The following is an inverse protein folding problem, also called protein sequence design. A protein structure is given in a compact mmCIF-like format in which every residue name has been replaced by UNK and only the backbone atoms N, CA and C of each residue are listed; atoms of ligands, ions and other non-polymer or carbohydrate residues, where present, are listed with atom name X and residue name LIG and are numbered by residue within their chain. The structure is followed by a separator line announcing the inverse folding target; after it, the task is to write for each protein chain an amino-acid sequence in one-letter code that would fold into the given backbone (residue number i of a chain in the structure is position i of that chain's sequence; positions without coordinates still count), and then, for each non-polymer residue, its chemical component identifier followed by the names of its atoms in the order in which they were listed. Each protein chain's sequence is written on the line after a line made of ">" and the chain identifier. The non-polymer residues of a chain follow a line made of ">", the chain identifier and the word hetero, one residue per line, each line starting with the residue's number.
data_IF_143414442640
#
_entry.id   IF_143414442640
#
_cell.length_a   1.000
_cell.length_b   1.000
_cell.length_c   1.000
_cell.angle_alpha   90.00
_cell.angle_beta   90.00
_cell.angle_gamma   90.00
#
_symmetry.space_group_name_H-M   'P 1'
#
loop_
_entity.id
_entity.type
_entity.pdbx_description
1 polymer ?
#
# COMPACT_ATOMS: atom_id res chain seq x y z
N UNK A 1 14.34 -15.49 -11.76
CA UNK A 1 14.54 -15.76 -10.35
C UNK A 1 12.40 -15.99 -10.10
N UNK A 2 11.90 -16.76 -10.33
CA UNK A 2 10.80 -17.23 -10.12
C UNK A 2 9.95 -16.24 -8.89
N UNK A 3 8.42 -15.96 -9.06
CA UNK A 3 7.31 -15.37 -7.88
C UNK A 3 7.58 -15.99 -6.55
N UNK A 4 7.19 -17.38 -6.81
CA UNK A 4 7.17 -18.36 -5.80
C UNK A 4 8.82 -17.86 -4.86
N UNK A 5 10.26 -17.99 -5.46
CA UNK A 5 11.17 -17.66 -4.42
C UNK A 5 11.27 -16.84 -3.55
N UNK A 6 10.27 -15.51 -4.54
CA UNK A 6 10.17 -14.11 -3.56
C UNK A 6 9.40 -14.49 -2.55
N UNK A 7 8.18 -14.83 -2.81
CA UNK A 7 7.11 -15.44 -1.75
C UNK A 7 7.60 -16.76 -0.60
N UNK A 8 8.98 -17.45 -1.03
CA UNK A 8 9.18 -18.45 0.05
C UNK A 8 10.20 -17.45 1.12
N UNK A 9 10.53 -16.30 0.11
CA UNK A 9 11.28 -15.36 1.45
C UNK A 9 10.57 -14.34 1.96
N UNK A 10 9.21 -14.00 1.40
CA UNK A 10 8.61 -13.50 2.62
C UNK A 10 7.64 -14.65 3.84
N UNK A 11 7.48 -15.90 3.21
CA UNK A 11 7.63 -16.68 4.38
C UNK A 11 8.21 -17.18 4.74
N UNK A 12 9.00 -16.38 5.63
CA UNK A 12 10.07 -16.84 6.79
C UNK A 12 9.19 -17.75 7.75
N UNK A 13 8.61 -19.43 7.74
CA UNK A 13 8.49 -20.15 8.33
C UNK A 13 10.08 -20.52 8.82
N UNK A 14 10.68 -19.72 10.16
CA UNK A 14 11.64 -20.02 10.68
C UNK A 14 11.07 -21.31 12.08
N UNK A 15 11.68 -22.63 11.54
CA UNK A 15 10.82 -23.79 12.24
C UNK A 15 10.77 -23.01 13.91
N UNK A 16 10.14 -21.93 14.10
CA UNK A 16 10.36 -22.12 15.84
C UNK A 16 9.08 -21.65 16.20
N UNK A 17 7.97 -22.81 16.51
CA UNK A 17 7.07 -22.23 17.16
C UNK A 17 6.92 -21.13 18.59
N UNK A 18 5.77 -20.81 18.64
CA UNK A 18 4.76 -20.12 19.93
C UNK A 18 6.02 -21.18 21.30
N UNK A 19 5.89 -22.30 20.72
CA UNK A 19 6.32 -23.16 21.82
C UNK A 19 8.00 -23.30 22.38
N UNK A 20 8.51 -22.34 21.46
CA UNK A 20 9.66 -22.28 21.27
C UNK A 20 10.24 -20.93 21.95
N UNK A 21 9.18 -20.09 22.62
CA UNK A 21 8.91 -18.59 23.25
C UNK A 21 8.33 -19.03 24.87
N UNK A 22 8.75 -19.47 25.73
CA UNK A 22 7.93 -19.72 26.94
C UNK A 22 7.67 -18.36 27.82
N UNK A 23 6.45 -18.10 28.03
CA UNK A 23 5.75 -16.86 28.38
C UNK A 23 5.66 -15.92 27.38
N UNK A 24 6.03 -15.88 26.34
CA UNK A 24 5.89 -14.94 24.99
C UNK A 24 4.10 -14.26 25.00
N UNK A 25 3.14 -15.40 25.51
CA UNK A 25 2.23 -14.81 25.03
C UNK A 25 1.31 -13.99 26.03
N UNK A 26 1.81 -14.66 27.44
CA UNK A 26 1.69 -13.46 28.70
C UNK A 26 1.83 -12.54 28.41
N UNK A 27 3.23 -12.15 28.01
CA UNK A 27 4.12 -11.02 27.96
C UNK A 27 3.06 -10.15 27.18
N UNK A 28 2.92 -10.65 26.17
CA UNK A 28 1.85 -9.82 24.82
C UNK A 28 0.58 -9.24 25.18
N UNK A 29 -0.58 -10.60 26.05
CA UNK A 29 -1.39 -9.93 26.73
C UNK A 29 -1.34 -8.83 27.81
N UNK A 30 -0.33 -9.56 28.63
CA UNK A 30 -0.13 -7.84 29.44
C UNK A 30 0.22 -6.84 28.76
N UNK A 31 0.54 -6.68 27.42
CA UNK A 31 1.16 -5.37 26.62
C UNK A 31 -0.61 -4.73 26.57
N UNK A 32 -1.15 -5.85 25.17
CA UNK A 32 -1.97 -5.54 24.76
C UNK A 32 -3.18 -5.75 25.42
N UNK A 33 -3.86 -6.55 26.17
CA UNK A 33 -5.18 -7.21 26.82
C UNK A 33 -5.54 -8.70 26.27
N UNK A 34 -6.21 -8.94 26.49
CA UNK A 34 -6.60 -10.46 26.36
C UNK A 34 -7.82 -10.18 24.67
N UNK A 35 -7.53 -10.93 24.24
CA UNK A 35 -8.15 -10.87 22.87
C UNK A 35 -7.24 -9.81 22.22
N UNK A 36 -6.44 -9.40 22.05
CA UNK A 36 -5.65 -8.46 21.35
C UNK A 36 -5.46 -9.09 19.58
N UNK A 37 -5.81 -9.93 19.12
CA UNK A 37 -5.56 -10.41 17.79
C UNK A 37 -4.70 -10.45 16.97
N UNK A 38 -3.27 -10.60 17.56
CA UNK A 38 -2.16 -10.41 17.40
C UNK A 38 -1.96 -12.17 17.37
N UNK A 39 -1.19 -12.81 16.44
CA UNK A 39 -0.28 -14.50 15.97
C UNK A 39 1.03 -13.90 15.76
N UNK A 40 1.80 -15.27 16.03
CA UNK A 40 3.10 -14.76 15.53
C UNK A 40 3.21 -15.23 13.92
N UNK A 41 3.79 -14.60 13.35
CA UNK A 41 4.22 -14.35 12.14
C UNK A 41 5.98 -15.15 11.49
N UNK A 42 6.70 -14.74 12.45
CA UNK A 42 8.06 -15.14 12.48
C UNK A 42 8.86 -14.59 13.37
N UNK A 43 9.50 -16.02 13.62
CA UNK A 43 10.64 -16.05 14.92
C UNK A 43 11.90 -15.65 14.19
N UNK A 44 12.31 -14.58 14.36
CA UNK A 44 14.00 -14.75 13.97
C UNK A 44 15.10 -14.49 15.25
N UNK A 45 16.53 -14.40 14.78
CA UNK A 45 17.71 -14.30 16.27
C UNK A 45 17.05 -13.11 16.18
N UNK A 46 17.19 -12.03 15.45
CA UNK A 46 17.30 -10.71 15.47
C UNK A 46 16.10 -9.77 15.80
N UNK A 47 14.68 -10.68 15.80
CA UNK A 47 13.45 -10.12 15.97
C UNK A 47 12.46 -11.34 15.89
N UNK A 48 10.94 -10.71 16.71
CA UNK A 48 9.91 -11.35 16.60
C UNK A 48 8.61 -10.11 15.99
N UNK A 49 8.16 -11.24 14.94
CA UNK A 49 7.04 -10.41 14.23
C UNK A 49 5.54 -10.90 14.39
N UNK A 50 4.94 -10.12 14.65
CA UNK A 50 3.21 -10.20 14.80
C UNK A 50 2.59 -10.06 13.56
N UNK A 51 1.07 -10.28 13.57
CA UNK A 51 0.51 -9.86 12.62
C UNK A 51 -0.66 -10.34 13.03
N UNK A 52 -2.04 -9.37 12.55
CA UNK A 52 -3.64 -9.39 12.75
C UNK A 52 -3.91 -10.76 11.45
N UNK A 53 -3.17 -10.70 10.68
CA UNK A 53 -3.58 -11.74 9.63
C UNK A 53 -3.41 -12.89 9.92
N UNK A 54 -4.39 -14.14 10.16
CA UNK A 54 -3.93 -15.23 9.82
C UNK A 54 -3.15 -16.14 8.83
N UNK A 55 -2.70 -16.94 8.88
CA UNK A 55 -1.25 -17.78 8.07
C UNK A 55 -2.34 -18.42 6.69
N UNK A 56 -1.48 -18.01 5.76
CA UNK A 56 -2.00 -18.35 4.43
C UNK A 56 -3.28 -17.41 4.08
N UNK A 57 -4.05 -16.17 4.54
CA UNK A 57 -4.73 -15.04 4.08
C UNK A 57 -3.47 -14.18 3.37
N UNK A 58 -2.66 -14.01 3.94
CA UNK A 58 -1.71 -13.10 2.90
C UNK A 58 -1.15 -13.34 1.40
N UNK A 59 -0.98 -14.62 1.45
CA UNK A 59 -0.70 -15.31 0.51
C UNK A 59 -2.14 -15.01 -0.39
N UNK A 60 -3.13 -15.38 -0.73
CA UNK A 60 -4.42 -15.33 -1.32
C UNK A 60 -4.86 -13.84 -1.37
N UNK A 61 -4.90 -12.97 -0.62
CA UNK A 61 -4.57 -11.81 -0.93
C UNK A 61 -3.77 -10.80 -1.62
N UNK A 62 -2.69 -11.50 -1.35
CA UNK A 62 -1.64 -11.31 -2.60
C UNK A 62 -1.38 -11.52 -3.94
N UNK A 63 -2.08 -12.94 -3.76
CA UNK A 63 -2.54 -13.50 -5.35
C UNK A 63 -3.47 -12.74 -5.60
N UNK A 64 -4.65 -12.70 -5.00
CA UNK A 64 -5.37 -11.84 -5.48
C UNK A 64 -5.11 -10.13 -6.33
N UNK A 65 -4.30 -9.49 -5.87
CA UNK A 65 -4.15 -8.52 -5.87
C UNK A 65 -3.15 -8.26 -7.33
N UNK A 66 -2.56 -9.69 -7.61
CA UNK A 66 -1.59 -9.61 -8.61
C UNK A 66 -2.35 -10.24 -9.76
N UNK A 67 -3.80 -10.22 -9.70
CA UNK A 67 -5.00 -10.71 -10.24
C UNK A 67 -5.72 -9.43 -10.53
N UNK A 68 -5.22 -7.95 -10.38
CA UNK A 68 -5.68 -6.92 -10.68
C UNK A 68 -4.63 -6.13 -11.43
N UNK A 69 -3.60 -5.93 -12.15
CA UNK A 69 -2.42 -5.34 -12.89
C UNK A 69 -3.13 -4.15 -12.72
N UNK A 70 -3.92 -3.90 -13.57
CA UNK A 70 -4.31 -2.43 -13.58
C UNK A 70 -4.31 -1.44 -11.78
N UNK A 71 -4.51 -1.85 -10.53
CA UNK A 71 -4.13 -1.35 -9.86
C UNK A 71 -2.83 -1.13 -9.80
N UNK A 72 -1.64 -1.68 -10.09
CA UNK A 72 -0.66 -1.03 -10.01
C UNK A 72 -0.14 -0.50 -11.29
N UNK A 73 -0.45 0.17 -12.04
CA UNK A 73 -0.35 0.34 -13.30
C UNK A 73 -0.79 1.80 -13.60
N UNK A 74 -0.32 3.25 -13.70
CA UNK A 74 -0.42 4.36 -13.63
C UNK A 74 -1.82 4.40 -14.88
N UNK A 75 -1.00 4.15 -16.06
CA UNK A 75 -1.53 4.26 -17.39
C UNK A 75 -2.84 3.43 -17.60
N UNK A 76 -2.79 2.50 -16.98
CA UNK A 76 -4.53 1.49 -16.94
C UNK A 76 -5.41 2.34 -16.02
N UNK A 77 -4.76 3.36 -14.83
CA UNK A 77 -5.91 3.94 -14.37
C UNK A 77 -5.98 5.22 -15.15
N UNK A 78 -5.19 5.93 -15.32
CA UNK A 78 -5.39 6.56 -16.40
C UNK A 78 -6.44 6.64 -16.91
N UNK A 79 -6.67 5.76 -18.02
CA UNK A 79 -7.24 5.31 -18.43
C UNK A 79 -8.63 4.80 -18.40
N UNK A 80 -8.92 4.27 -17.11
CA UNK A 80 -10.27 3.60 -16.50
C UNK A 80 -10.42 4.71 -16.11
N UNK A 81 -10.23 6.01 -15.47
CA UNK A 81 -10.65 7.53 -14.92
C UNK A 81 -11.84 8.08 -15.59
N UNK A 82 -12.62 8.60 -14.99
CA UNK A 82 -14.09 8.81 -15.55
C UNK A 82 -13.69 10.49 -16.30
N UNK A 83 -14.05 11.10 -17.17
CA UNK A 83 -14.43 11.83 -17.39
C UNK A 83 -14.59 13.18 -16.25
N UNK A 84 -14.36 14.57 -15.90
CA UNK A 84 -15.06 15.23 -15.84
C UNK A 84 -14.66 14.88 -14.32
N UNK A 85 -14.13 14.08 -13.58
CA UNK A 85 -13.73 13.89 -12.38
C UNK A 85 -11.92 14.02 -12.21
N UNK A 86 -11.58 14.82 -11.21
CA UNK A 86 -10.13 15.17 -11.11
C UNK A 86 -9.97 14.51 -9.39
N UNK A 87 -8.61 14.37 -9.04
CA UNK A 87 -7.72 14.20 -8.21
C UNK A 87 -8.22 12.59 -7.67
N UNK A 88 -8.11 12.68 -6.31
CA UNK A 88 -8.06 11.45 -5.55
C UNK A 88 -9.44 10.78 -5.89
N UNK A 89 -10.52 11.31 -6.46
CA UNK A 89 -11.86 10.91 -6.52
C UNK A 89 -11.66 10.47 -8.03
N UNK A 90 -10.92 10.43 -8.79
CA UNK A 90 -11.03 10.38 -10.20
C UNK A 90 -10.16 8.99 -10.15
N UNK A 91 -8.94 8.83 -8.95
CA UNK A 91 -8.01 8.02 -8.76
C UNK A 91 -9.21 6.71 -8.47
N UNK A 92 -9.66 6.98 -7.48
CA UNK A 92 -10.83 5.85 -6.75
C UNK A 92 -11.68 4.98 -7.78
N UNK A 93 -12.03 6.35 -8.67
CA UNK A 93 -13.28 5.88 -9.85
C UNK A 93 -12.53 4.94 -10.43
N UNK A 94 -11.50 5.14 -11.14
CA UNK A 94 -10.53 4.17 -12.01
C UNK A 94 -10.13 2.81 -10.82
N UNK A 95 -9.80 2.70 -9.84
CA UNK A 95 -9.66 1.62 -9.02
C UNK A 95 -11.09 0.76 -8.81
N UNK A 96 -11.90 1.45 -8.46
CA UNK A 96 -13.15 0.32 -8.25
C UNK A 96 -13.51 0.12 -9.60
N UNK A 97 -13.12 0.41 -11.00
CA UNK A 97 -13.83 -0.19 -11.78
C UNK A 97 -12.71 -1.16 -12.54
N UNK A 98 -11.57 -0.81 -12.34
CA UNK A 98 -10.20 -2.01 -12.09
C UNK A 98 -10.65 -3.16 -11.79
N UNK A 99 -11.18 -3.02 -9.76
CA UNK A 99 -11.29 -4.61 -9.33
C UNK A 99 -12.68 -4.77 -9.83
N UNK A 100 -13.77 -4.34 -10.14
CA UNK A 100 -15.29 -4.68 -10.95
C UNK A 100 -14.66 -5.20 -12.14
N UNK A 101 -14.05 -4.98 -12.75
CA UNK A 101 -13.61 -5.99 -14.48
C UNK A 101 -12.80 -6.87 -13.94
N UNK A 102 -12.29 -7.22 -12.81
CA UNK A 102 -11.46 -8.22 -12.11
C UNK A 102 -12.75 -9.10 -11.54
N UNK A 103 -13.55 -8.55 -11.19
CA UNK A 103 -14.74 -9.45 -10.29
C UNK A 103 -15.69 -10.27 -12.21
N UNK A 104 -16.05 -9.07 -12.41
CA UNK A 104 -17.06 -9.64 -13.82
C UNK A 104 -15.67 -10.87 -14.28
N UNK A 105 -14.77 -10.42 -14.73
CA UNK A 105 -13.98 -11.67 -15.72
C UNK A 105 -13.27 -12.98 -15.12
N UNK A 106 -13.92 -12.92 -13.66
CA UNK A 106 -13.85 -14.41 -12.71
C UNK A 106 -12.35 -14.76 -12.68
N UNK A 107 -11.17 -13.15 -12.65
CA UNK A 107 -10.37 -13.21 -11.91
C UNK A 107 -9.75 -13.37 -10.64
N UNK A 108 -10.87 -12.56 -9.72
CA UNK A 108 -11.30 -12.80 -8.33
C UNK A 108 -12.20 -13.05 -7.90
N UNK A 109 -12.53 -13.76 -6.56
CA UNK A 109 -13.70 -13.91 -5.70
C UNK A 109 -14.17 -13.25 -4.82
N UNK A 110 -15.69 -13.07 -4.23
CA UNK A 110 -16.14 -12.10 -3.31
C UNK A 110 -15.10 -11.68 -1.85
N UNK A 111 -14.31 -12.87 -1.87
CA UNK A 111 -13.53 -12.30 -0.81
C UNK A 111 -12.21 -11.72 -1.10
N UNK A 112 -11.84 -12.12 -2.35
CA UNK A 112 -10.40 -11.43 -3.06
C UNK A 112 -11.07 -10.05 -3.65
N UNK A 113 -12.17 -9.90 -3.63
CA UNK A 113 -12.79 -8.75 -3.93
C UNK A 113 -13.11 -7.60 -3.24
N UNK A 114 -13.68 -8.02 -1.77
CA UNK A 114 -13.77 -7.56 -0.40
C UNK A 114 -12.44 -7.20 0.13
N UNK A 115 -11.28 -8.41 0.35
CA UNK A 115 -10.21 -8.03 0.67
C UNK A 115 -9.37 -6.53 0.07
N UNK A 116 -9.12 -6.18 -1.43
CA UNK A 116 -8.37 -5.62 -2.18
C UNK A 116 -9.06 -4.33 -1.74
N UNK A 117 -10.76 -3.93 -1.92
CA UNK A 117 -11.17 -2.84 -1.71
C UNK A 117 -10.56 -2.41 -0.28
N UNK A 118 -10.43 -3.17 0.59
CA UNK A 118 -9.91 -2.63 2.31
C UNK A 118 -8.53 -1.95 1.75
N UNK A 119 -7.74 -2.59 1.33
CA UNK A 119 -6.61 -2.10 0.40
C UNK A 119 -6.87 -0.78 -0.06
N UNK A 120 -7.68 -0.34 -1.30
CA UNK A 120 -7.94 1.03 -1.79
C UNK A 120 -8.46 1.79 -0.58
N UNK A 121 -9.67 1.64 0.17
CA UNK A 121 -9.74 1.92 0.85
C UNK A 121 -8.95 2.75 2.15
N UNK A 122 -7.66 1.83 2.26
CA UNK A 122 -6.59 2.91 3.07
C UNK A 122 -5.63 3.29 2.40
N UNK A 123 -5.33 3.27 0.83
CA UNK A 123 -4.64 3.56 -0.06
C UNK A 123 -5.25 5.16 -0.14
N UNK A 124 -6.93 5.01 -0.25
CA UNK A 124 -7.13 6.19 -0.54
C UNK A 124 -7.54 7.21 0.72
N UNK A 125 -7.52 6.77 2.09
CA UNK A 125 -7.31 7.91 3.38
C UNK A 125 -5.42 8.31 3.32
N UNK A 126 -4.85 7.39 2.40
CA UNK A 126 -3.36 8.16 2.59
C UNK A 126 -3.08 9.35 1.44
N UNK A 127 -3.88 9.19 0.47
CA UNK A 127 -4.09 9.92 -0.63
C UNK A 127 -4.32 11.24 0.47
N UNK A 128 -6.01 10.82 0.20
CA UNK A 128 -6.36 12.28 0.98
C UNK A 128 -5.98 12.89 2.19
N UNK A 129 -5.05 12.59 3.00
CA UNK A 129 -4.40 13.30 3.98
C UNK A 129 -2.98 13.76 3.35
N UNK A 130 -2.29 13.25 2.43
CA UNK A 130 -1.37 14.23 1.59
C UNK A 130 -1.94 15.05 0.91
N UNK A 131 -3.35 15.01 0.02
CA UNK A 131 -3.63 15.76 -0.67
C UNK A 131 -4.74 16.59 -0.56
N UNK A 132 -4.54 17.77 0.57
CA UNK A 132 -5.52 18.54 1.43
C UNK A 132 -5.86 19.74 0.69
N UNK A 133 -5.74 20.23 -0.62
CA UNK A 133 -6.47 21.06 -1.57
C UNK A 133 -7.32 20.14 -2.55
N UNK A 134 -6.96 18.85 -2.53
CA UNK A 134 -8.00 18.21 -3.53
C UNK A 134 -9.48 18.33 -3.31
N UNK A 135 -10.47 18.88 -4.16
CA UNK A 135 -11.68 19.54 -4.27
C UNK A 135 -12.48 18.71 -5.47
N UNK A 136 -11.54 17.49 -6.19
CA UNK A 136 -11.80 16.22 -6.74
C UNK A 136 -12.38 17.42 -8.33
N UNK A 137 -11.99 18.55 -8.73
CA UNK A 137 -12.26 19.66 -9.96
C UNK A 137 -11.41 18.52 -11.38
N UNK A 138 -12.07 18.80 -12.16
CA UNK A 138 -10.82 18.26 -13.63
C UNK A 138 -9.73 18.81 -13.73
N UNK A 139 -8.53 18.14 -13.59
CA UNK A 139 -7.39 18.73 -14.07
C UNK A 139 -6.83 19.74 -12.83
N UNK A 140 -7.30 19.20 -11.72
CA UNK A 140 -6.43 19.12 -10.18
C UNK A 140 -4.99 18.42 -10.18
N UNK A 141 -3.96 19.01 -9.78
CA UNK A 141 -2.86 18.49 -9.57
C UNK A 141 -2.35 18.81 -8.25
N UNK A 142 -1.33 18.17 -7.50
CA UNK A 142 -1.05 18.51 -6.07
C UNK A 142 -0.40 19.79 -6.29
N UNK A 143 -0.08 20.12 -5.15
CA UNK A 143 0.82 21.42 -5.13
C UNK A 143 2.15 21.09 -4.64
N UNK A 144 3.37 22.15 -4.92
CA UNK A 144 5.19 21.67 -4.40
C UNK A 144 4.77 20.85 -3.02
N UNK A 145 3.77 21.23 -2.03
CA UNK A 145 3.70 20.55 -0.72
C UNK A 145 3.21 19.25 -0.55
N UNK A 146 2.32 18.90 -1.36
CA UNK A 146 1.44 17.85 -1.40
C UNK A 146 1.97 17.06 -2.12
N UNK A 147 2.92 17.23 -3.19
CA UNK A 147 3.83 16.22 -3.65
C UNK A 147 5.11 15.82 -2.85
N UNK A 148 5.57 16.81 -1.59
CA UNK A 148 6.70 16.27 -0.94
C UNK A 148 5.59 15.49 0.45
N UNK A 149 4.69 15.39 0.20
CA UNK A 149 4.25 14.54 1.81
C UNK A 149 3.75 13.58 0.69
N UNK A 150 3.32 13.75 -0.59
CA UNK A 150 3.35 12.42 -1.01
C UNK A 150 4.54 11.52 -1.32
N UNK A 151 5.66 12.08 -1.71
CA UNK A 151 6.84 10.88 -1.87
C UNK A 151 7.40 10.70 -0.66
N UNK A 152 7.21 11.55 0.68
CA UNK A 152 7.39 10.68 1.96
C UNK A 152 6.59 9.75 2.77
N UNK A 153 5.09 9.90 2.20
CA UNK A 153 4.15 9.00 2.64
C UNK A 153 4.80 7.40 1.67
N UNK A 154 5.46 7.89 0.14
CA UNK A 154 5.81 6.87 -0.49
C UNK A 154 7.12 6.13 -0.11
N UNK A 155 8.17 7.14 0.45
CA UNK A 155 9.41 6.41 0.91
C UNK A 155 9.14 5.89 2.22
N UNK A 156 8.39 6.17 3.10
CA UNK A 156 7.53 5.39 4.44
C UNK A 156 6.91 4.44 4.11
N UNK A 157 6.33 3.85 2.68
CA UNK A 157 6.03 2.53 2.86
C UNK A 157 7.22 1.80 1.80
N UNK A 158 8.69 2.02 1.53
CA UNK A 158 9.24 1.18 0.84
C UNK A 158 9.74 0.08 2.12
N UNK A 159 10.53 -0.77 1.52
CA UNK A 159 10.73 -2.40 1.82
C UNK A 159 11.65 -1.92 2.80
N UNK A 160 11.81 -2.84 4.29
CA UNK A 160 12.52 -2.15 5.38
C UNK A 160 12.51 -0.81 5.92
N UNK A 161 11.62 0.03 5.64
CA UNK A 161 11.35 1.46 6.52
C UNK A 161 9.52 1.33 6.45
N UNK A 162 9.05 -0.33 6.66
CA UNK A 162 7.72 -0.41 6.56
C UNK A 162 6.88 0.20 8.01
N UNK A 163 7.90 1.22 8.92
CA UNK A 163 7.77 1.94 10.02
C UNK A 163 5.83 2.70 9.63
N UNK A 164 5.18 2.74 8.98
CA UNK A 164 3.50 3.12 8.61
C UNK A 164 2.74 1.87 9.08
N UNK A 165 2.80 0.84 8.96
CA UNK A 165 2.40 -0.06 9.25
C UNK A 165 3.18 -1.14 9.99
N UNK A 166 4.54 -0.88 10.86
CA UNK A 166 5.23 -1.33 11.29
C UNK A 166 5.24 -0.88 13.21
N UNK A 167 4.37 -1.91 13.81
CA UNK A 167 3.89 -1.11 15.25
C UNK A 167 5.32 -1.79 16.19
N UNK A 168 5.65 -1.40 16.50
CA UNK A 168 6.65 -1.54 18.14
C UNK A 168 6.35 -1.80 19.26
N UNK A 169 6.06 -3.13 19.66
CA UNK A 169 5.78 -3.44 21.19
C UNK A 169 6.58 -3.27 22.08
N UNK A 170 7.89 -3.72 22.33
CA UNK A 170 8.50 -3.85 22.78
C UNK A 170 9.52 -4.81 22.66
N UNK A 171 10.55 -5.31 23.26
CA UNK A 171 11.52 -6.27 23.45
C UNK A 171 10.85 -7.32 24.29
N UNK A 172 10.92 -8.50 23.78
CA UNK A 172 11.11 -9.80 24.41
C UNK A 172 12.53 -10.60 24.49
N UNK A 173 13.45 -10.49 25.75
CA UNK A 173 14.51 -11.63 25.39
C UNK A 173 15.53 -10.87 24.75
N UNK A 174 15.41 -9.41 25.12
CA UNK A 174 16.25 -8.62 24.39
C UNK A 174 15.93 -8.87 22.52
N UNK A 175 15.14 -8.78 22.28
CA UNK A 175 14.73 -9.00 20.83
C UNK A 175 13.62 -8.25 20.40
N UNK A 176 13.56 -7.25 19.16
CA UNK A 176 12.29 -6.19 18.68
C UNK A 176 10.97 -6.90 18.73
N UNK A 177 9.73 -6.92 18.81
CA UNK A 177 8.95 -7.31 19.14
C UNK A 177 7.41 -6.37 17.98
N UNK A 178 7.89 -6.79 16.51
CA UNK A 178 6.78 -6.12 16.05
C UNK A 178 5.88 -6.38 14.97
N UNK A 179 5.20 -5.07 14.69
CA UNK A 179 3.67 -5.77 13.47
C UNK A 179 4.07 -6.05 12.24
N UNK A 180 4.16 -7.19 11.36
CA UNK A 180 4.24 -6.84 10.24
C UNK A 180 2.67 -6.68 9.46
N UNK A 181 2.55 -5.95 8.66
CA UNK A 181 1.47 -5.81 7.80
C UNK A 181 1.84 -6.41 6.10
N UNK A 182 1.50 -7.47 6.41
CA UNK A 182 1.41 -8.25 4.63
C UNK A 182 0.97 -7.76 3.11
N UNK A 183 0.70 -6.95 3.85
CA UNK A 183 -0.28 -5.31 2.93
C UNK A 183 0.70 -4.82 2.04
N UNK A 184 1.51 -4.38 3.34
CA UNK A 184 2.28 -3.35 2.95
C UNK A 184 2.94 -3.05 1.52
N UNK A 185 3.94 -3.78 0.87
CA UNK A 185 4.41 -3.86 -0.55
C UNK A 185 3.01 -3.64 -1.56
N UNK A 186 1.61 -4.56 -1.49
CA UNK A 186 0.99 -3.97 -2.55
C UNK A 186 0.71 -2.62 -2.05
N UNK A 187 -0.14 -2.45 -0.90
CA UNK A 187 -0.50 -0.83 -0.59
C UNK A 187 0.47 0.61 -1.41
N UNK A 188 1.63 -0.02 -1.06
CA UNK A 188 2.87 0.82 -1.92
C UNK A 188 2.55 1.25 -3.31
N UNK A 189 2.50 -0.05 -4.21
CA UNK A 189 2.50 -0.46 -5.86
C UNK A 189 1.21 0.40 -6.14
N UNK A 190 0.28 0.16 -4.83
CA UNK A 190 -0.80 0.83 -5.41
C UNK A 190 -0.96 2.55 -5.33
N UNK A 191 -0.35 2.76 -4.00
CA UNK A 191 0.14 4.16 -3.83
C UNK A 191 1.11 4.84 -4.78
N UNK A 192 1.59 4.57 -5.11
CA UNK A 192 3.09 4.92 -6.03
C UNK A 192 2.34 4.96 -7.16
N UNK A 193 1.49 4.06 -8.09
CA UNK A 193 0.92 4.21 -8.80
C UNK A 193 -0.68 5.45 -9.11
N UNK A 194 -0.96 5.56 -7.92
CA UNK A 194 -2.15 6.53 -7.53
C UNK A 194 -0.94 7.80 -7.56
N UNK A 195 0.03 7.93 -6.82
CA UNK A 195 0.80 9.12 -6.70
C UNK A 195 0.99 9.53 -8.33
N UNK A 196 1.42 8.80 -9.66
CA UNK A 196 2.06 9.02 -10.63
C UNK A 196 0.68 9.55 -11.32
N UNK A 197 -0.57 9.21 -11.20
CA UNK A 197 -1.48 8.95 -11.30
C UNK A 197 -1.92 11.18 -11.56
N UNK A 198 -1.88 11.20 -9.84
CA UNK A 198 -2.25 12.46 -9.46
C UNK A 198 -1.25 13.62 -10.33
N UNK A 199 0.34 12.92 -10.23
CA UNK A 199 1.40 14.24 -10.64
C UNK A 199 1.29 14.42 -11.56
N UNK A 200 0.41 13.00 -13.06
CA UNK A 200 0.88 13.34 -14.50
C UNK A 200 0.00 14.44 -14.94
N UNK A 201 -1.55 14.43 -13.69
CA UNK A 201 -2.59 15.52 -14.10
C UNK A 201 -2.25 16.88 -14.32
N UNK A 202 -0.94 17.15 -14.00
CA UNK A 202 -0.27 18.86 -14.23
C UNK A 202 -0.75 19.55 -15.83
N UNK A 203 -1.52 20.89 -16.24
CA UNK A 203 -1.83 20.85 -17.10
C UNK A 203 -0.91 21.81 -17.46
N UNK A 204 0.40 21.75 -18.15
CA UNK A 204 1.15 22.73 -18.82
C UNK A 204 3.09 22.02 -18.84
N UNK A 205 2.95 20.57 -18.97
CA UNK A 205 4.25 20.16 -19.25
C UNK A 205 4.61 19.60 -20.61
N UNK A 206 3.28 20.39 -21.54
CA UNK A 206 3.18 20.54 -22.84
C UNK A 206 3.49 22.22 -23.69
N UNK A 207 3.36 22.96 -22.64
CA UNK A 207 3.00 24.31 -23.63
C UNK A 207 5.31 24.91 -23.58
N UNK A 208 5.86 24.49 -24.18
CA UNK A 208 7.25 25.01 -24.56
C UNK A 208 6.70 26.75 -24.57
N UNK A 209 7.71 27.49 -23.77
CA UNK A 209 7.41 28.99 -23.96
C UNK A 209 8.33 29.04 -25.14
N UNK A 210 7.00 30.13 -26.49
CA UNK A 210 7.59 30.41 -27.56
C UNK A 210 7.93 31.68 -27.37
N UNK A 211 8.88 32.66 -27.16
CA UNK A 211 9.41 34.18 -27.14
C UNK A 211 9.92 34.34 -25.98
N UNK A 212 11.20 34.35 -25.85
CA UNK A 212 12.11 35.52 -24.99
C UNK A 212 12.06 36.14 -27.40
N UNK A 213 12.06 37.44 -27.37
CA UNK A 213 11.79 38.29 -28.03
C UNK A 213 13.47 38.48 -28.48
N UNK A 214 14.10 38.62 -29.56
CA UNK A 214 14.97 39.42 -30.29
C UNK A 214 14.95 40.56 -29.62
N UNK A 215 16.28 40.87 -28.84
CA UNK A 215 16.35 42.79 -28.56
C UNK A 215 17.34 43.02 -29.71
N UNK A 216 16.75 43.47 -30.95
CA UNK A 216 17.70 44.39 -31.72
C UNK A 216 17.99 45.66 -31.02
N UNK A 217 19.57 45.79 -30.39
CA UNK A 217 20.17 47.51 -30.75
C UNK A 217 21.24 46.86 -30.55
#
# INVERSE_FOLDING_TARGET
>A
MGLKAKLHALWVSTGMSIADLPGFEDWLEGLLGPDHGRRLAAVGGERIVLSKVPPGLPGSVLDAVERVPALSSPGALQLLAPEGVGGVRAWRAAADRALEDARHSGAIDDDGFAAIRIGIDAVEALLASCCWTDDGSPGWAPGPAERAALAEVSARLAPGRDSLFTRYYGEFEGRPVESHCPGAPVARRIFDAAREVLEASVPGANSACPGAGATVT
#
